data_IF_996531464720
#
_entry.id   IF_996531464720
#
_cell.length_a   1.000
_cell.length_b   1.000
_cell.length_c   1.000
_cell.angle_alpha   90.00
_cell.angle_beta   90.00
_cell.angle_gamma   90.00
#
_symmetry.space_group_name_H-M   'P 1'
#
loop_
_entity.id
_entity.type
_entity.pdbx_description
1 polymer ?
#
# COMPACT_ATOMS: atom_id res chain seq x y z
N UNK A 1 8.54 23.68 -11.22
CA UNK A 1 8.47 22.36 -10.98
C UNK A 1 7.44 21.23 -11.55
N UNK A 2 7.90 20.10 -11.70
CA UNK A 2 7.03 19.38 -12.47
C UNK A 2 6.05 18.66 -11.66
N UNK A 3 4.95 17.97 -12.27
CA UNK A 3 3.54 17.81 -11.77
C UNK A 3 3.86 16.66 -11.12
N UNK A 4 4.82 15.45 -11.50
CA UNK A 4 5.16 14.54 -10.12
C UNK A 4 5.68 14.76 -8.84
N UNK A 5 6.63 16.19 -8.98
CA UNK A 5 7.00 16.44 -7.50
C UNK A 5 6.23 17.00 -6.94
N UNK A 6 5.45 17.67 -7.46
CA UNK A 6 4.28 18.26 -6.85
C UNK A 6 3.18 17.54 -6.01
N UNK A 7 3.14 16.38 -7.27
CA UNK A 7 2.72 15.24 -6.46
C UNK A 7 2.83 14.61 -4.96
N UNK A 8 3.91 14.19 -5.28
CA UNK A 8 5.03 14.10 -4.15
C UNK A 8 5.13 14.67 -2.73
N UNK A 9 4.82 15.88 -3.10
CA UNK A 9 5.26 16.83 -1.85
C UNK A 9 3.56 17.36 -1.48
N UNK A 10 2.46 16.74 -1.94
CA UNK A 10 1.17 16.82 -0.96
C UNK A 10 1.21 15.45 -0.24
N UNK A 11 1.98 14.34 -1.28
CA UNK A 11 1.60 12.60 -0.70
C UNK A 11 2.22 13.19 0.89
N UNK A 12 3.37 13.82 0.85
CA UNK A 12 4.43 13.96 1.89
C UNK A 12 3.73 14.66 3.10
N UNK A 13 2.81 15.65 2.56
CA UNK A 13 2.24 16.46 3.81
C UNK A 13 0.61 15.77 4.55
N UNK A 14 0.65 14.28 3.55
CA UNK A 14 -1.02 13.59 4.52
C UNK A 14 -0.75 13.06 5.79
N UNK A 15 -1.30 13.10 6.25
CA UNK A 15 -1.67 12.53 7.63
C UNK A 15 -1.51 10.97 7.58
N UNK A 16 -1.47 9.75 8.37
CA UNK A 16 -1.95 8.93 8.42
C UNK A 16 -3.09 8.61 7.82
N UNK A 17 -4.25 8.81 7.99
CA UNK A 17 -5.42 8.51 7.99
C UNK A 17 -5.59 9.00 6.33
N UNK A 18 -4.97 9.63 5.88
CA UNK A 18 -5.06 10.52 4.52
C UNK A 18 -4.65 9.88 3.68
N UNK A 19 -3.18 9.46 4.48
CA UNK A 19 -2.19 8.71 3.13
C UNK A 19 -3.01 6.74 2.99
N UNK A 20 -3.37 6.47 4.24
CA UNK A 20 -3.94 5.30 4.38
C UNK A 20 -5.36 5.28 3.06
N UNK A 21 -6.10 5.99 3.24
CA UNK A 21 -6.98 6.47 2.29
C UNK A 21 -6.37 6.78 0.43
N UNK A 22 -5.73 7.42 0.45
CA UNK A 22 -5.31 7.50 -0.55
C UNK A 22 -4.33 6.60 -1.41
N UNK A 23 -3.60 5.77 -0.38
CA UNK A 23 -3.27 4.63 -0.86
C UNK A 23 -4.27 3.35 -1.15
N UNK A 24 -5.35 3.08 -0.36
CA UNK A 24 -6.38 2.09 -0.67
C UNK A 24 -7.24 2.42 -1.66
N UNK A 25 -7.55 3.56 -2.35
CA UNK A 25 -8.01 3.56 -3.62
C UNK A 25 -7.19 3.66 -4.63
N UNK A 26 -5.75 4.16 -4.59
CA UNK A 26 -4.69 3.66 -5.40
C UNK A 26 -4.80 1.84 -6.15
N UNK A 27 -4.83 1.21 -4.84
CA UNK A 27 -4.69 -0.02 -5.20
C UNK A 27 -5.76 -0.91 -5.30
N UNK A 28 -7.03 -0.04 -5.32
CA UNK A 28 -8.32 -0.42 -5.87
C UNK A 28 -7.88 -0.34 -7.58
N UNK A 29 -7.31 1.05 -7.87
CA UNK A 29 -7.50 1.34 -9.01
C UNK A 29 -6.70 0.34 -10.19
N UNK A 30 -5.69 0.11 -9.36
CA UNK A 30 -4.65 -1.07 -10.11
C UNK A 30 -5.02 -2.14 -10.20
N UNK A 31 -6.15 -2.72 -9.84
CA UNK A 31 -6.68 -4.04 -9.57
C UNK A 31 -7.03 -4.51 -8.55
N UNK A 32 -6.41 -4.50 -7.49
CA UNK A 32 -6.91 -5.08 -5.86
C UNK A 32 -8.13 -5.43 -5.62
N UNK A 33 -8.71 -6.14 -5.37
CA UNK A 33 -10.17 -6.02 -4.35
C UNK A 33 -10.60 -4.84 -3.90
N UNK A 34 -11.58 -4.60 -3.84
CA UNK A 34 -12.20 -3.78 -2.20
C UNK A 34 -11.65 -4.21 -1.11
N UNK A 35 -10.95 -2.81 -0.57
CA UNK A 35 -10.16 -3.40 0.99
C UNK A 35 -11.19 -3.25 2.14
N UNK A 36 -10.99 -4.87 2.89
CA UNK A 36 -11.85 -4.75 3.98
C UNK A 36 -11.00 -3.88 5.45
N UNK A 37 -11.21 -3.07 6.05
CA UNK A 37 -10.90 -2.30 7.01
C UNK A 37 -11.48 -3.19 8.12
N UNK A 38 -9.94 -3.30 8.74
CA UNK A 38 -10.29 -4.74 10.53
C UNK A 38 -11.16 -3.42 11.36
N UNK A 39 -11.95 -4.21 11.74
CA UNK A 39 -13.03 -3.38 12.74
C UNK A 39 -13.58 -1.99 11.98
N UNK A 40 -13.38 -1.83 10.98
CA UNK A 40 -13.90 -0.72 10.52
C UNK A 40 -15.46 -0.27 10.10
N UNK A 41 -16.33 -0.18 10.16
CA UNK A 41 -17.98 0.01 9.68
C UNK A 41 -17.29 0.41 8.13
N UNK A 42 -18.60 0.69 7.44
CA UNK A 42 -18.38 1.40 6.24
C UNK A 42 -18.16 2.78 6.28
N UNK A 43 -17.05 3.36 5.72
CA UNK A 43 -16.94 5.10 5.74
C UNK A 43 -15.63 5.85 6.99
N UNK A 44 -15.61 4.68 7.84
CA UNK A 44 -14.79 4.89 8.87
C UNK A 44 -13.44 4.14 8.21
N UNK A 45 -12.47 5.40 8.83
CA UNK A 45 -11.20 4.45 8.55
C UNK A 45 -10.45 4.23 9.94
N UNK A 46 -11.07 4.03 10.76
CA UNK A 46 -10.47 3.85 11.93
C UNK A 46 -9.93 2.57 12.23
N UNK A 47 -8.66 2.15 12.19
CA UNK A 47 -8.50 0.83 12.36
C UNK A 47 -8.36 0.32 13.55
N UNK A 48 -9.02 -0.90 14.36
CA UNK A 48 -8.68 -1.21 15.56
C UNK A 48 -7.03 -1.71 15.83
N UNK A 49 -6.83 -1.39 16.99
CA UNK A 49 -5.02 -1.45 17.21
C UNK A 49 -4.95 -3.16 16.53
N UNK A 50 -3.64 -3.18 16.30
CA UNK A 50 -3.60 -4.46 15.91
C UNK A 50 -2.94 -4.46 14.39
N UNK A 51 -2.47 -5.96 14.00
CA UNK A 51 -1.91 -6.10 12.42
C UNK A 51 -2.91 -7.26 11.52
N UNK A 52 -2.82 -6.62 10.21
CA UNK A 52 -2.57 -5.78 9.61
C UNK A 52 -3.93 -4.36 9.81
N UNK A 53 -3.11 -3.49 9.37
CA UNK A 53 -3.80 -2.15 9.37
C UNK A 53 -5.26 -2.28 8.23
N UNK A 54 -4.98 -2.89 7.63
CA UNK A 54 -5.96 -3.34 6.25
C UNK A 54 -5.43 -4.45 5.84
N UNK A 55 -6.95 -5.41 5.37
CA UNK A 55 -6.41 -6.27 4.45
C UNK A 55 -7.56 -6.55 3.51
N UNK A 56 -7.53 -7.44 2.19
CA UNK A 56 -8.56 -7.91 1.63
C UNK A 56 -8.51 -9.40 0.74
N UNK A 57 -9.38 -9.90 0.15
CA UNK A 57 -9.50 -11.48 0.33
C UNK A 57 -9.42 -11.35 -1.12
N UNK A 58 -8.35 -12.11 -1.68
CA UNK A 58 -7.71 -12.53 -3.14
C UNK A 58 -9.16 -13.25 -3.44
N UNK A 59 -9.39 -13.50 -5.24
CA UNK A 59 -10.51 -14.38 -5.49
C UNK A 59 -10.13 -15.64 -5.17
N UNK A 60 -8.51 -16.17 -4.89
CA UNK A 60 -8.42 -17.75 -4.19
C UNK A 60 -8.65 -17.55 -2.98
N UNK A 61 -9.19 -17.17 -2.25
CA UNK A 61 -9.89 -17.20 -0.97
C UNK A 61 -9.00 -16.60 0.45
N UNK A 62 -7.62 -16.08 -0.23
CA UNK A 62 -6.05 -15.79 0.22
C UNK A 62 -6.55 -14.99 0.96
N UNK A 63 -5.81 -13.98 2.30
CA UNK A 63 -5.31 -13.09 2.65
C UNK A 63 -4.34 -12.35 1.64
N UNK A 64 -4.41 -10.64 1.39
CA UNK A 64 -3.48 -9.70 1.20
C UNK A 64 -3.42 -8.44 2.52
N UNK A 65 -2.12 -8.72 2.99
CA UNK A 65 -2.11 -7.86 4.31
C UNK A 65 -1.84 -6.26 3.56
N UNK A 66 -2.47 -5.57 3.91
CA UNK A 66 -1.37 -4.09 3.81
C UNK A 66 -1.53 -3.48 4.87
N UNK A 67 -0.13 -2.33 4.73
CA UNK A 67 0.29 -1.55 5.93
C UNK A 67 1.03 -0.56 5.06
N UNK A 68 1.07 0.89 5.84
CA UNK A 68 0.99 2.10 5.71
C UNK A 68 1.89 2.71 6.96
N UNK A 69 2.64 3.70 6.19
CA UNK A 69 3.37 4.42 7.32
C UNK A 69 3.81 5.98 6.55
N UNK A 70 3.78 6.86 7.12
CA UNK A 70 4.06 8.42 7.28
C UNK A 70 5.72 8.54 7.65
N UNK A 71 6.03 7.68 8.57
CA UNK A 71 7.10 7.58 9.24
C UNK A 71 8.65 7.61 7.71
N UNK A 72 9.50 8.89 8.75
CA UNK A 72 10.73 9.15 7.67
C UNK A 72 11.79 8.69 8.03
N UNK A 73 12.04 8.72 9.36
CA UNK A 73 13.26 8.36 10.46
C UNK A 73 13.25 6.90 10.38
N UNK A 74 14.28 6.22 10.42
CA UNK A 74 14.46 4.60 10.17
C UNK A 74 13.24 4.21 9.91
N UNK A 75 13.52 4.05 8.51
CA UNK A 75 12.19 3.42 7.41
C UNK A 75 11.97 2.36 7.28
N UNK A 76 13.71 1.51 7.32
CA UNK A 76 13.82 0.23 7.06
C UNK A 76 13.46 -0.51 8.45
N UNK A 77 14.05 0.34 9.49
CA UNK A 77 13.59 -0.83 10.76
C UNK A 77 11.94 -0.85 11.17
N UNK A 78 11.52 0.16 10.80
CA UNK A 78 9.84 0.57 10.88
C UNK A 78 9.14 -0.64 10.03
N UNK A 79 9.45 -0.50 8.85
CA UNK A 79 8.99 -1.47 8.06
C UNK A 79 9.85 -3.16 8.43
N UNK A 80 10.40 -3.03 8.47
CA UNK A 80 11.26 -4.84 9.27
C UNK A 80 9.95 -5.09 10.17
N UNK A 81 10.01 -4.16 11.33
CA UNK A 81 8.81 -4.50 12.61
C UNK A 81 7.68 -4.25 12.04
N UNK A 82 7.22 -4.12 10.77
CA UNK A 82 5.46 -4.16 11.20
C UNK A 82 5.45 -5.37 9.75
N UNK A 83 6.45 -5.75 9.10
CA UNK A 83 6.54 -6.79 8.13
C UNK A 83 6.35 -8.57 9.73
N UNK A 84 7.19 -7.88 10.46
CA UNK A 84 7.70 -9.04 11.43
C UNK A 84 6.10 -9.31 12.25
N UNK A 85 5.25 -7.77 12.89
CA UNK A 85 4.36 -8.35 13.28
C UNK A 85 3.29 -9.06 12.03
N UNK A 86 3.38 -8.83 10.56
CA UNK A 86 2.00 -9.66 10.22
C UNK A 86 2.52 -10.80 9.72
N UNK A 87 3.70 -11.42 9.99
CA UNK A 87 4.60 -12.77 9.76
C UNK A 87 3.66 -13.72 11.39
N UNK A 88 3.85 -12.45 12.69
CA UNK A 88 3.32 -12.89 13.59
C UNK A 88 1.93 -13.87 13.98
N UNK A 89 2.29 -15.51 13.65
CA UNK A 89 0.19 -15.73 13.81
C UNK A 89 -0.59 -15.39 15.25
N UNK A 90 0.71 -15.03 16.10
CA UNK A 90 -0.09 -15.10 17.34
C UNK A 90 -1.32 -13.85 17.65
N UNK A 91 -0.59 -12.66 16.46
CA UNK A 91 -0.99 -11.40 16.19
C UNK A 91 -1.82 -11.52 15.62
N UNK A 92 -1.81 -12.10 14.26
CA UNK A 92 -2.51 -11.87 12.75
C UNK A 92 -3.96 -12.97 13.36
N UNK A 93 -3.38 -14.09 13.80
CA UNK A 93 -4.43 -15.29 13.92
C UNK A 93 -4.58 -15.70 12.37
N UNK A 94 -3.76 -15.28 11.58
CA UNK A 94 -3.61 -16.33 10.30
C UNK A 94 -2.23 -17.03 9.94
N UNK A 95 -2.21 -18.32 9.74
CA UNK A 95 -1.22 -18.82 9.00
C UNK A 95 -0.63 -18.24 7.68
N UNK A 96 0.83 -18.57 7.62
CA UNK A 96 1.62 -17.79 6.50
C UNK A 96 0.59 -19.04 5.28
N UNK A 97 0.47 -20.00 5.31
CA UNK A 97 -0.09 -20.58 4.02
C UNK A 97 -1.94 -19.67 3.15
N UNK A 98 -2.36 -18.80 4.67
CA UNK A 98 -3.58 -18.04 3.73
C UNK A 98 -2.58 -16.60 3.76
N UNK A 99 -1.74 -16.57 3.67
CA UNK A 99 -1.31 -14.93 2.97
C UNK A 99 -0.95 -15.18 1.73
N UNK A 100 -1.35 -14.42 0.62
CA UNK A 100 -0.99 -14.63 -0.44
C UNK A 100 0.30 -13.45 -0.85
N UNK A 101 0.03 -11.77 -0.26
CA UNK A 101 0.75 -11.27 -0.53
C UNK A 101 0.59 -10.55 1.13
N UNK A 102 1.69 -9.21 1.17
CA UNK A 102 1.69 -8.14 2.02
C UNK A 102 2.10 -6.99 1.22
N UNK A 103 1.55 -6.27 0.96
CA UNK A 103 1.79 -4.67 0.46
C UNK A 103 1.95 -3.74 1.49
N UNK A 104 2.98 -2.81 1.11
CA UNK A 104 3.47 -1.75 2.38
C UNK A 104 3.48 -0.74 1.61
N UNK A 105 2.90 0.42 1.99
CA UNK A 105 2.86 1.72 1.19
C UNK A 105 3.63 2.63 2.60
N UNK A 106 4.84 3.43 1.28
CA UNK A 106 5.47 4.63 2.43
C UNK A 106 5.88 5.98 1.66
N UNK A 107 5.73 7.34 2.18
CA UNK A 107 5.88 8.55 1.48
C UNK A 107 7.35 8.58 1.81
N UNK A 108 8.27 7.76 1.39
CA UNK A 108 9.74 7.92 1.75
C UNK A 108 10.61 7.77 0.21
N UNK A 109 11.61 7.72 -0.27
CA UNK A 109 11.93 7.11 -1.70
C UNK A 109 12.55 5.75 -0.97
N UNK A 110 12.60 5.05 -2.45
CA UNK A 110 13.08 3.25 -2.50
C UNK A 110 14.32 3.41 -1.33
N UNK A 111 14.07 2.02 -0.73
CA UNK A 111 14.76 1.07 -0.03
C UNK A 111 16.20 0.95 -0.70
N UNK A 112 17.55 0.74 -0.05
CA UNK A 112 18.70 0.14 -0.67
C UNK A 112 18.45 -0.88 -1.39
N UNK A 113 18.95 -1.41 -2.70
CA UNK A 113 18.39 -2.70 -3.07
C UNK A 113 19.10 -4.07 -1.79
N UNK A 114 20.04 -3.65 -0.76
CA UNK A 114 19.88 -4.28 0.52
C UNK A 114 18.84 -4.43 1.23
N UNK A 115 18.41 -2.95 1.63
CA UNK A 115 17.32 -3.53 2.62
C UNK A 115 16.49 -3.88 1.55
N UNK A 116 16.08 -3.29 0.64
CA UNK A 116 14.76 -4.21 0.04
C UNK A 116 15.22 -5.70 0.18
N UNK A 117 15.78 -6.60 -0.40
CA UNK A 117 15.82 -7.57 -0.24
C UNK A 117 15.76 -8.68 1.06
N UNK A 118 16.73 -7.63 1.81
CA UNK A 118 16.71 -8.10 3.30
C UNK A 118 14.97 -8.44 3.81
N UNK A 119 13.75 -7.42 3.51
CA UNK A 119 12.99 -7.39 4.05
C UNK A 119 12.22 -8.50 2.76
N UNK A 120 12.19 -8.17 1.81
CA UNK A 120 11.50 -9.82 1.01
C UNK A 120 11.60 -11.03 1.22
N UNK A 121 12.98 -11.34 1.81
CA UNK A 121 13.81 -12.53 2.27
C UNK A 121 12.69 -13.26 3.42
N UNK A 122 12.47 -12.38 4.16
CA UNK A 122 11.44 -12.50 5.20
C UNK A 122 10.36 -13.07 4.61
N UNK A 123 9.72 -12.62 3.73
CA UNK A 123 8.04 -13.36 3.36
C UNK A 123 8.50 -14.18 2.43
N UNK A 124 9.46 -14.19 1.52
CA UNK A 124 9.42 -15.35 0.62
C UNK A 124 9.99 -16.35 1.28
N UNK A 125 10.62 -16.35 2.81
CA UNK A 125 10.90 -18.17 3.78
C UNK A 125 9.27 -18.27 3.91
N UNK A 126 8.63 -17.03 4.25
CA UNK A 126 6.87 -17.47 4.87
C UNK A 126 6.40 -17.98 3.54
N UNK A 127 6.47 -17.87 2.29
CA UNK A 127 6.21 -18.36 1.20
C UNK A 127 5.42 -16.79 0.84
N UNK A 128 5.07 -15.71 1.05
CA UNK A 128 4.24 -15.06 1.05
C UNK A 128 4.65 -13.63 0.16
N UNK A 129 4.51 -12.90 -0.72
CA UNK A 129 5.00 -11.88 -2.01
C UNK A 129 5.12 -10.81 -0.62
N UNK A 130 6.05 -10.13 -1.19
CA UNK A 130 6.37 -8.96 -0.72
C UNK A 130 6.12 -7.59 -1.61
N UNK A 131 5.10 -6.39 -1.57
CA UNK A 131 5.41 -5.69 -2.29
C UNK A 131 5.35 -4.02 -1.78
N UNK A 132 6.38 -3.62 -1.94
CA UNK A 132 6.42 -2.15 -1.14
C UNK A 132 6.69 -0.78 -2.52
N UNK A 133 5.57 -0.44 -1.85
CA UNK A 133 5.37 0.99 -2.62
C UNK A 133 5.44 2.25 -1.83
N UNK A 134 6.78 2.91 -2.68
CA UNK A 134 7.18 4.00 -2.13
C UNK A 134 6.50 5.36 -2.81
N UNK A 135 7.13 6.79 -2.80
CA UNK A 135 6.39 7.97 -2.70
C UNK A 135 6.90 8.14 -4.13
N UNK A 136 7.48 7.66 -4.97
CA UNK A 136 7.91 7.65 -6.37
C UNK A 136 7.29 6.58 -7.00
N UNK A 137 6.99 5.62 -7.01
CA UNK A 137 5.96 4.80 -7.85
C UNK A 137 4.73 5.31 -7.30
N UNK A 138 4.24 6.03 -6.43
CA UNK A 138 2.72 6.18 -5.89
C UNK A 138 2.69 7.32 -6.95
N UNK A 139 3.46 8.02 -6.95
CA UNK A 139 3.52 9.66 -7.27
C UNK A 139 3.38 9.48 -8.88
N UNK A 140 4.37 8.72 -9.44
CA UNK A 140 4.13 8.06 -10.86
C UNK A 140 3.07 7.83 -11.21
N UNK A 141 2.48 7.05 -10.46
CA UNK A 141 1.51 5.91 -11.32
C UNK A 141 0.06 7.51 -11.05
N UNK A 142 -0.13 7.63 -9.69
CA UNK A 142 -1.21 8.74 -9.86
C UNK A 142 -1.44 9.90 -10.82
N UNK A 143 0.23 10.06 -11.21
CA UNK A 143 0.01 11.16 -12.11
C UNK A 143 -0.16 10.47 -13.81
N UNK A 144 -0.05 9.36 -14.52
CA UNK A 144 -0.24 8.44 -15.04
C UNK A 144 -1.88 8.27 -15.27
N UNK A 145 -2.41 7.75 -14.09
CA UNK A 145 -3.97 7.67 -14.03
C UNK A 145 -4.28 8.91 -14.20
N UNK A 146 -4.21 10.25 -14.04
CA UNK A 146 -4.65 11.53 -14.19
C UNK A 146 -4.65 11.71 -15.69
N UNK A 147 -3.54 11.30 -16.50
CA UNK A 147 -3.12 12.01 -17.54
C UNK A 147 -3.90 11.21 -18.66
N UNK A 148 -3.96 9.57 -18.08
CA UNK A 148 -4.94 8.99 -19.24
C UNK A 148 -6.23 9.26 -18.94
N UNK A 149 -6.62 9.37 -18.01
CA UNK A 149 -8.14 9.66 -17.44
C UNK A 149 -8.69 10.87 -18.46
N UNK A 150 -7.70 11.81 -18.25
CA UNK A 150 -7.98 13.02 -19.17
C UNK A 150 -8.05 13.34 -20.52
N UNK A 151 -6.95 11.87 -20.77
CA UNK A 151 -6.75 12.08 -22.55
C UNK A 151 -8.22 11.14 -23.02
N UNK A 152 -8.82 10.18 -22.09
CA UNK A 152 -9.81 9.66 -22.75
C UNK A 152 -10.62 10.29 -22.58
N UNK A 153 -11.39 11.06 -21.93
CA UNK A 153 -12.56 11.70 -22.05
C UNK A 153 -12.63 13.03 -22.78
N UNK A 154 -11.25 13.19 -22.90
CA UNK A 154 -11.56 14.93 -24.38
C UNK A 154 -11.71 14.11 -25.47
N UNK A 155 -11.42 13.01 -26.13
CA UNK A 155 -11.87 13.02 -27.35
C UNK A 155 -12.91 12.10 -27.73
N UNK A 156 -13.48 11.95 -26.11
CA UNK A 156 -15.32 11.16 -26.32
C UNK A 156 -15.80 12.75 -26.47
N UNK A 157 -15.51 13.20 -25.90
CA UNK A 157 -16.45 14.31 -25.71
C UNK A 157 -16.50 15.37 -26.39
N UNK A 158 -15.27 15.20 -27.99
CA UNK A 158 -15.24 16.26 -28.54
C UNK A 158 -15.79 15.51 -29.74
N UNK A 159 -16.54 14.90 -29.82
CA UNK A 159 -16.98 13.70 -30.69
C UNK A 159 -18.65 14.01 -30.71
N UNK A 160 -18.91 14.52 -29.55
CA UNK A 160 -19.96 14.86 -29.50
C UNK A 160 -20.60 16.27 -29.86
#
# INVERSE_FOLDING_TARGET
MGKIESIKQKICQLDAGSFQNLCDSYLYKIGYPNIVSLGGEAGTRKTTPGTPDTYFISPNGKYIFVEYTTQKERLFAKIKDDISKCLNISKTGITHDKISEIIYCHTSSNLTPFQDNKIKNLCKNAGIKLTIIGIDKLAEDIYLMSVSYTHLTLPTTSRV
#
